data_IF_466113025794
#
_entry.id   IF_466113025794
#
_cell.length_a   1.000
_cell.length_b   1.000
_cell.length_c   1.000
_cell.angle_alpha   90.00
_cell.angle_beta   90.00
_cell.angle_gamma   90.00
#
_symmetry.space_group_name_H-M   'P 1'
#
loop_
_entity.id
_entity.type
_entity.pdbx_description
1 polymer ?
#
# COMPACT_ATOMS: atom_id res chain seq x y z
N UNK A 1 1.07 8.27 -5.23
CA UNK A 1 0.08 7.57 -6.56
C UNK A 1 -0.60 6.49 -5.81
N UNK A 2 -1.79 6.50 -5.64
CA UNK A 2 -2.87 5.07 -5.47
C UNK A 2 -3.27 4.60 -6.81
N UNK A 3 -3.09 2.99 -6.51
CA UNK A 3 -3.77 2.13 -7.25
C UNK A 3 -4.49 1.07 -6.65
N UNK A 4 -6.16 1.18 -7.32
CA UNK A 4 -6.76 0.53 -6.79
C UNK A 4 -7.94 0.05 -8.12
N UNK A 5 -7.55 -0.12 -9.47
CA UNK A 5 -7.83 -0.19 -10.65
C UNK A 5 -7.70 -2.04 -11.00
N UNK A 6 -6.93 -2.56 -10.34
CA UNK A 6 -6.91 -4.36 -10.65
C UNK A 6 -6.36 -4.12 -12.22
N UNK A 7 -5.43 -3.33 -12.47
CA UNK A 7 -4.86 -3.20 -13.81
C UNK A 7 -3.24 -3.30 -13.61
N UNK A 8 -2.38 -4.69 -13.60
CA UNK A 8 -1.40 -5.01 -13.70
C UNK A 8 -0.26 -4.86 -14.27
N UNK A 9 0.55 -3.71 -13.69
CA UNK A 9 1.83 -2.95 -14.34
C UNK A 9 1.36 -2.24 -14.45
N UNK A 10 0.77 -1.13 -14.38
CA UNK A 10 0.02 0.49 -14.34
C UNK A 10 1.30 1.02 -14.03
N UNK A 11 1.68 0.87 -12.72
CA UNK A 11 3.20 1.85 -12.20
C UNK A 11 3.98 1.30 -12.94
N UNK A 12 3.94 1.12 -14.33
CA UNK A 12 4.96 1.30 -15.72
C UNK A 12 6.48 1.77 -14.70
N UNK A 13 7.92 1.48 -15.66
CA UNK A 13 8.75 2.15 -14.85
C UNK A 13 9.09 3.35 -15.16
N UNK A 14 8.83 4.00 -16.59
CA UNK A 14 8.80 5.46 -16.08
C UNK A 14 8.01 6.55 -15.28
N UNK A 15 6.70 5.86 -15.11
CA UNK A 15 5.87 6.58 -13.74
C UNK A 15 6.68 6.09 -12.41
N UNK A 16 7.10 5.28 -12.28
CA UNK A 16 7.68 5.18 -10.89
C UNK A 16 9.58 6.46 -10.90
N UNK A 17 9.57 5.91 -11.72
CA UNK A 17 11.15 6.82 -11.95
C UNK A 17 10.65 8.48 -12.67
N UNK A 18 9.46 8.80 -12.60
CA UNK A 18 9.42 9.91 -12.80
C UNK A 18 8.57 10.23 -11.10
N UNK A 19 7.89 9.65 -10.61
CA UNK A 19 7.34 9.57 -9.23
C UNK A 19 8.89 10.16 -8.29
N UNK A 20 9.60 9.28 -8.63
CA UNK A 20 11.18 9.57 -8.30
C UNK A 20 12.05 10.93 -8.47
N UNK A 21 11.36 11.27 -9.49
CA UNK A 21 11.75 12.46 -10.07
C UNK A 21 11.56 13.92 -9.49
N UNK A 22 9.89 13.73 -9.43
CA UNK A 22 9.54 14.61 -8.53
C UNK A 22 9.45 15.07 -7.05
N UNK A 23 9.73 13.87 -6.15
CA UNK A 23 9.56 13.85 -4.97
C UNK A 23 11.31 13.08 -4.29
N UNK A 24 11.50 13.59 -3.07
CA UNK A 24 12.55 13.22 -2.49
C UNK A 24 12.29 11.87 -2.32
N UNK A 25 10.95 11.60 -1.38
CA UNK A 25 10.25 10.00 -0.94
C UNK A 25 8.68 10.00 -1.54
N UNK A 26 9.09 9.08 -2.88
CA UNK A 26 7.60 9.23 -3.37
C UNK A 26 6.57 8.04 -2.67
N UNK A 27 5.37 8.56 -2.03
CA UNK A 27 4.21 7.69 -1.95
C UNK A 27 3.58 6.79 -2.92
N UNK A 28 3.58 5.50 -3.04
CA UNK A 28 3.27 4.53 -4.15
C UNK A 28 2.74 3.31 -3.01
N UNK A 29 1.40 3.07 -3.74
CA UNK A 29 0.33 2.44 -2.77
C UNK A 29 0.01 1.29 -4.11
N UNK A 30 0.25 0.17 -4.63
CA UNK A 30 -0.45 -0.50 -5.34
C UNK A 30 -1.34 -1.49 -4.71
N UNK A 31 -2.60 -1.20 -4.80
CA UNK A 31 -3.68 -2.25 -3.41
C UNK A 31 -4.55 -2.85 -4.26
N UNK A 32 -4.17 -3.14 -5.30
CA UNK A 32 -5.09 -3.96 -6.31
C UNK A 32 -4.70 -5.20 -5.74
N UNK A 33 -5.92 -6.11 -5.97
CA UNK A 33 -5.78 -7.44 -5.22
C UNK A 33 -6.47 -8.47 -6.43
N UNK A 34 -5.80 -9.64 -6.52
CA UNK A 34 -4.68 -10.62 -5.85
C UNK A 34 -3.30 -9.66 -6.29
N UNK A 35 -1.94 -10.82 -6.08
CA UNK A 35 -0.93 -10.16 -6.65
C UNK A 35 -0.55 -10.26 -7.94
N UNK A 36 -1.14 -10.34 -8.74
CA UNK A 36 -1.08 -10.86 -9.94
C UNK A 36 -2.35 -9.59 -10.66
N UNK A 37 -2.61 -8.99 -10.19
CA UNK A 37 -3.63 -7.65 -10.37
C UNK A 37 -2.87 -6.27 -9.91
N UNK A 38 -1.64 -6.29 -9.21
CA UNK A 38 -1.04 -5.32 -8.57
C UNK A 38 -0.28 -3.92 -9.73
N UNK A 39 -0.30 -3.27 -9.66
CA UNK A 39 0.18 -2.03 -10.02
C UNK A 39 1.41 -2.12 -9.97
N UNK A 40 2.31 -2.29 -9.48
CA UNK A 40 3.84 -3.18 -9.75
C UNK A 40 3.76 -4.11 -8.11
N UNK A 41 5.58 -4.30 -8.50
CA UNK A 41 6.12 -5.04 -7.43
C UNK A 41 6.60 -4.18 -6.12
N UNK A 42 7.00 -4.19 -4.83
CA UNK A 42 7.57 -4.13 -3.89
C UNK A 42 9.08 -3.75 -4.48
N UNK A 43 9.58 -4.96 -5.28
CA UNK A 43 10.81 -4.99 -6.09
C UNK A 43 11.18 -3.81 -7.29
N UNK A 44 10.02 -3.99 -7.72
CA UNK A 44 10.11 -2.83 -9.13
C UNK A 44 10.21 -1.14 -8.51
N UNK A 45 9.35 -1.08 -7.38
CA UNK A 45 9.52 0.13 -6.75
C UNK A 45 10.36 0.80 -6.20
N UNK A 46 11.05 -0.44 -4.87
CA UNK A 46 12.11 -0.38 -4.22
C UNK A 46 13.18 0.24 -5.38
N UNK A 47 13.82 -0.68 -5.95
CA UNK A 47 14.91 -0.77 -6.88
C UNK A 47 14.51 1.16 -8.11
N UNK A 48 13.96 1.28 -8.40
CA UNK A 48 13.40 2.20 -9.58
C UNK A 48 13.42 3.56 -9.04
N UNK A 49 13.15 3.46 -7.23
CA UNK A 49 13.28 4.89 -6.59
C UNK A 49 14.47 4.73 -5.70
N UNK A 50 15.11 3.88 -6.33
CA UNK A 50 16.61 3.74 -5.46
C UNK A 50 16.17 4.02 -3.81
N UNK A 51 15.38 3.34 -3.14
CA UNK A 51 15.09 3.09 -1.89
C UNK A 51 14.19 4.14 -1.71
N UNK A 52 13.96 4.88 -2.01
CA UNK A 52 13.47 6.63 -1.31
C UNK A 52 11.72 5.84 -1.72
N UNK A 53 11.23 5.41 -2.00
CA UNK A 53 9.71 4.95 -2.90
C UNK A 53 9.37 4.53 -1.03
N UNK A 54 8.53 5.33 -0.26
CA UNK A 54 7.65 4.46 0.35
C UNK A 54 6.28 3.60 -0.07
N UNK A 55 6.72 2.32 0.20
CA UNK A 55 5.38 1.14 -0.71
C UNK A 55 4.82 0.52 0.61
N UNK A 56 3.25 0.38 0.21
CA UNK A 56 2.57 -0.46 0.65
C UNK A 56 1.70 -1.39 -0.80
N UNK A 57 1.35 -2.16 -0.57
CA UNK A 57 0.33 -3.30 -1.53
C UNK A 57 -1.29 -3.94 -1.15
N UNK A 58 -2.28 -4.18 -1.33
CA UNK A 58 -2.66 -4.79 -1.13
C UNK A 58 -2.98 -6.25 -0.65
N UNK A 59 -1.65 -7.05 -1.65
CA UNK A 59 -1.64 -8.06 -1.67
C UNK A 59 0.01 -8.69 -1.37
N UNK A 60 0.75 -9.53 -0.38
CA UNK A 60 1.58 -9.63 0.16
C UNK A 60 3.24 -9.54 -0.59
N UNK A 61 4.13 -8.72 -0.18
CA UNK A 61 5.07 -9.00 -1.18
C UNK A 61 6.47 -9.50 -0.41
N UNK A 62 7.03 -10.20 -0.41
CA UNK A 62 8.56 -10.68 0.08
C UNK A 62 9.15 -9.62 0.72
N UNK A 63 10.07 -9.57 1.51
CA UNK A 63 11.29 -8.53 1.98
C UNK A 63 12.02 -8.14 0.31
N UNK A 64 12.47 -6.47 0.31
CA UNK A 64 13.66 -6.45 -0.68
C UNK A 64 14.92 -5.78 -0.26
N UNK A 65 16.14 -6.75 -0.18
CA UNK A 65 17.33 -6.26 -0.15
C UNK A 65 17.70 -5.35 -1.39
N UNK A 66 18.44 -4.07 -1.33
CA UNK A 66 18.52 -3.69 -2.43
C UNK A 66 20.34 -3.74 -2.17
N UNK A 67 21.39 -3.52 -3.75
CA UNK A 67 22.94 -3.49 -3.78
C UNK A 67 23.21 -2.55 -2.41
N UNK A 68 22.92 -1.81 -2.08
CA UNK A 68 23.66 -1.24 -0.83
C UNK A 68 23.51 -1.63 0.33
N UNK A 69 22.86 -2.81 0.68
CA UNK A 69 22.97 -3.63 1.70
C UNK A 69 21.39 -3.34 2.50
N UNK A 70 20.69 -2.52 2.00
CA UNK A 70 19.52 -2.08 2.74
C UNK A 70 18.38 -3.12 2.65
N UNK A 71 17.18 -3.44 3.61
CA UNK A 71 16.59 -4.24 3.85
C UNK A 71 14.72 -3.61 3.92
N UNK A 72 14.24 -3.64 3.18
CA UNK A 72 12.71 -3.34 3.61
C UNK A 72 11.74 -4.13 3.26
N UNK A 73 10.52 -3.92 4.33
CA UNK A 73 9.51 -5.08 4.57
C UNK A 73 8.40 -3.86 4.13
N UNK A 74 7.62 -4.51 2.93
CA UNK A 74 6.98 -3.95 2.49
C UNK A 74 5.48 -4.26 3.41
N UNK A 75 4.68 -2.90 3.61
CA UNK A 75 3.44 -3.13 4.54
C UNK A 75 2.30 -3.84 3.24
N UNK A 76 1.28 -4.23 4.30
CA UNK A 76 0.13 -4.50 3.35
C UNK A 76 -0.98 -3.48 3.79
N UNK A 77 -1.34 -2.64 2.76
CA UNK A 77 -2.45 -1.72 2.72
C UNK A 77 -3.96 -2.16 2.85
N UNK A 78 -4.71 -3.02 3.56
CA UNK A 78 -5.20 -4.21 3.19
C UNK A 78 -5.87 -4.11 4.10
N UNK A 79 -7.66 -4.05 4.30
CA UNK A 79 -8.71 -3.66 4.87
C UNK A 79 -8.99 -4.96 5.87
N UNK A 80 -8.52 -5.91 5.86
CA UNK A 80 -8.08 -6.83 6.79
C UNK A 80 -7.61 -6.01 8.43
N UNK A 81 -6.88 -4.65 7.96
CA UNK A 81 -6.52 -3.88 9.80
C UNK A 81 -7.36 -3.35 10.16
N UNK A 82 -9.25 -2.97 9.31
CA UNK A 82 -10.05 -1.87 9.46
C UNK A 82 -11.16 -3.08 10.61
N UNK A 83 -11.82 -3.68 9.45
CA UNK A 83 -12.98 -4.63 9.35
C UNK A 83 -12.84 -5.52 10.82
N UNK A 84 -12.12 -5.96 11.45
CA UNK A 84 -12.18 -6.91 12.73
C UNK A 84 -12.36 -5.96 13.87
N UNK A 85 -11.71 -4.91 13.75
CA UNK A 85 -11.63 -4.01 15.34
C UNK A 85 -12.68 -3.17 14.67
N UNK A 86 -13.30 -2.59 14.07
CA UNK A 86 -14.59 -1.79 13.32
C UNK A 86 -15.78 -3.00 13.91
N UNK A 87 -15.84 -4.10 13.43
CA UNK A 87 -16.73 -5.14 13.65
C UNK A 87 -17.05 -5.08 15.18
N UNK A 88 -15.84 -5.32 15.83
CA UNK A 88 -15.94 -5.88 17.05
C UNK A 88 -16.13 -4.90 18.11
N UNK A 89 -15.89 -3.28 17.79
CA UNK A 89 -16.33 -2.29 18.41
C UNK A 89 -17.39 -1.77 18.05
N UNK A 90 -18.40 -2.37 16.73
CA UNK A 90 -19.86 -2.12 16.69
C UNK A 90 -20.15 -2.91 17.33
N UNK A 91 -20.21 -4.15 17.39
CA UNK A 91 -21.17 -5.17 18.32
C UNK A 91 -21.16 -5.36 19.84
N UNK A 92 -19.78 -4.96 19.97
CA UNK A 92 -19.77 -4.72 21.78
C UNK A 92 -19.96 -3.47 22.06
N UNK A 93 -20.50 -2.68 21.35
CA UNK A 93 -21.22 -1.19 21.55
C UNK A 93 -22.46 -1.17 21.06
N UNK A 94 -23.36 -2.00 20.56
CA UNK A 94 -24.41 -1.83 20.19
C UNK A 94 -24.68 -0.59 18.87
N UNK A 95 -23.34 -0.28 18.69
CA UNK A 95 -23.50 0.84 17.38
C UNK A 95 -24.83 0.49 16.43
N UNK A 96 -25.36 1.31 16.54
CA UNK A 96 -26.83 1.49 15.57
C UNK A 96 -26.47 1.62 13.85
N UNK A 97 -25.68 2.54 14.11
CA UNK A 97 -25.30 3.61 12.72
C UNK A 97 -23.63 3.61 12.52
N UNK A 98 -22.90 3.57 11.36
CA UNK A 98 -21.38 3.40 10.92
C UNK A 98 -21.65 4.70 10.69
N UNK A 99 -20.69 5.76 10.84
CA UNK A 99 -20.34 7.03 10.53
C UNK A 99 -19.28 7.17 9.53
N UNK A 100 -18.57 8.02 8.76
CA UNK A 100 -17.16 7.76 8.23
C UNK A 100 -16.44 8.23 9.39
N UNK A 101 -16.79 9.09 10.27
CA UNK A 101 -16.08 9.03 11.59
C UNK A 101 -15.55 8.08 12.04
N UNK A 102 -16.26 6.72 12.06
CA UNK A 102 -15.73 5.44 12.74
C UNK A 102 -14.74 5.18 12.15
N UNK A 103 -14.26 5.20 10.83
CA UNK A 103 -13.39 4.93 9.55
C UNK A 103 -12.21 5.93 9.65
N UNK A 104 -12.58 7.29 10.15
CA UNK A 104 -11.53 8.09 10.30
C UNK A 104 -10.59 7.90 11.49
N UNK A 105 -10.93 7.94 12.64
CA UNK A 105 -10.86 7.33 13.92
C UNK A 105 -10.15 5.81 13.81
N UNK A 106 -10.62 4.99 13.01
CA UNK A 106 -9.85 3.74 12.67
C UNK A 106 -8.54 3.74 11.99
N UNK A 107 -8.33 5.00 11.26
CA UNK A 107 -7.05 5.27 10.75
C UNK A 107 -5.99 5.87 11.14
N UNK A 108 -6.24 6.31 12.34
CA UNK A 108 -5.46 7.12 13.18
C UNK A 108 -4.97 6.59 14.42
#
# INVERSE_FOLDING_TARGET
VLGVAAIAGAFTEKILKDMAAFNERPIVFALSNPTSKAECTAEQCYRLTEGRGIFASGSPFSKVTLPNGQTFFPGQGNNAYVFPGVALGVIACGVRHISDDIFLITAE
#
